data_IF_272109927627
#
_entry.id   IF_272109927627
#
_cell.length_a   1.000
_cell.length_b   1.000
_cell.length_c   1.000
_cell.angle_alpha   90.00
_cell.angle_beta   90.00
_cell.angle_gamma   90.00
#
_symmetry.space_group_name_H-M   'P 1'
#
loop_
_entity.id
_entity.type
_entity.pdbx_description
1 polymer ?
#
# COMPACT_ATOMS: atom_id res chain seq x y z
N UNK A 1 -22.65 -1.61 -19.35
CA UNK A 1 -23.63 -2.07 -18.39
C UNK A 1 -24.38 -0.21 -18.03
N UNK A 2 -25.64 -0.21 -17.63
CA UNK A 2 -26.15 1.00 -17.22
C UNK A 2 -25.33 1.54 -15.77
N UNK A 3 -24.55 2.97 -16.13
CA UNK A 3 -23.59 3.56 -14.83
C UNK A 3 -24.06 2.99 -13.33
N UNK A 4 -25.16 3.50 -13.26
CA UNK A 4 -25.60 3.19 -11.79
C UNK A 4 -25.65 2.03 -11.18
N UNK A 5 -26.23 0.50 -12.13
CA UNK A 5 -26.18 -0.35 -11.93
C UNK A 5 -24.45 -1.18 -11.19
N UNK A 6 -23.75 -0.17 -12.56
CA UNK A 6 -22.28 -1.13 -12.53
C UNK A 6 -22.11 -0.55 -11.55
N UNK A 7 -22.13 0.76 -11.24
CA UNK A 7 -21.50 1.69 -9.51
C UNK A 7 -22.64 0.70 -8.39
N UNK A 8 -22.51 0.26 -8.08
CA UNK A 8 -24.18 -1.09 -7.65
C UNK A 8 -23.46 -2.15 -7.00
N UNK A 9 -22.77 -2.38 -8.32
CA UNK A 9 -22.37 -3.99 -8.22
C UNK A 9 -20.68 -3.30 -7.50
N UNK A 10 -19.96 -2.36 -8.32
CA UNK A 10 -18.74 -2.64 -7.81
C UNK A 10 -18.77 -2.12 -6.59
N UNK A 11 -19.58 -1.29 -5.90
CA UNK A 11 -19.54 -1.12 -4.70
C UNK A 11 -19.99 -1.86 -3.54
N UNK A 12 -20.62 -2.98 -3.85
CA UNK A 12 -20.88 -4.34 -3.07
C UNK A 12 -19.88 -5.32 -3.50
N UNK A 13 -19.07 -5.08 -4.10
CA UNK A 13 -17.95 -6.40 -4.30
C UNK A 13 -16.59 -5.59 -3.59
N UNK A 14 -16.63 -4.33 -3.58
CA UNK A 14 -15.73 -3.92 -2.33
C UNK A 14 -16.12 -3.69 -1.32
N UNK A 15 -17.12 -3.91 -0.95
CA UNK A 15 -17.51 -4.04 0.48
C UNK A 15 -17.88 -5.16 1.32
N UNK A 16 -18.16 -6.66 0.40
CA UNK A 16 -18.05 -7.77 0.52
C UNK A 16 -16.27 -8.56 0.51
N UNK A 17 -15.75 -8.03 -0.15
CA UNK A 17 -13.91 -8.38 0.20
C UNK A 17 -13.57 -7.76 1.33
N UNK A 18 -13.86 -6.58 1.97
CA UNK A 18 -13.23 -5.87 2.86
C UNK A 18 -11.80 -5.48 2.70
N UNK A 19 -10.78 -6.36 1.40
CA UNK A 19 -9.52 -6.28 0.97
C UNK A 19 -9.26 -5.31 -0.35
N UNK A 20 -8.10 -5.10 -0.65
CA UNK A 20 -8.06 -4.02 -1.64
C UNK A 20 -8.22 -5.29 -2.87
N UNK A 21 -9.39 -5.17 -3.88
CA UNK A 21 -9.30 -5.96 -5.23
C UNK A 21 -8.77 -5.21 -6.48
N UNK A 22 -7.81 -6.50 -7.39
CA UNK A 22 -7.23 -5.93 -8.08
C UNK A 22 -8.33 -5.82 -9.36
N UNK A 23 -8.04 -4.48 -10.27
CA UNK A 23 -8.77 -3.92 -11.38
C UNK A 23 -9.08 -4.90 -12.25
N UNK A 24 -8.07 -5.57 -12.78
CA UNK A 24 -8.02 -7.22 -13.55
C UNK A 24 -8.73 -7.81 -13.73
N UNK A 25 -8.89 -8.20 -12.08
CA UNK A 25 -10.18 -9.13 -11.57
C UNK A 25 -11.29 -8.81 -11.43
N UNK A 26 -11.57 -7.63 -11.11
CA UNK A 26 -13.34 -6.77 -11.34
C UNK A 26 -13.34 -6.43 -13.13
N UNK A 27 -12.39 -6.13 -13.42
CA UNK A 27 -12.60 -6.39 -14.95
C UNK A 27 -12.98 -7.47 -15.63
N UNK A 28 -12.37 -8.51 -15.53
CA UNK A 28 -12.72 -9.92 -15.93
C UNK A 28 -14.02 -10.52 -15.28
N UNK A 29 -14.23 -10.45 -13.91
CA UNK A 29 -15.11 -10.51 -13.13
C UNK A 29 -16.48 -10.01 -13.79
N UNK A 30 -16.48 -8.98 -14.03
CA UNK A 30 -18.19 -8.10 -14.64
C UNK A 30 -17.68 -7.83 -16.22
N UNK A 31 -16.88 -8.56 -16.93
CA UNK A 31 -16.69 -8.76 -18.41
C UNK A 31 -16.56 -7.48 -19.17
N UNK A 32 -16.19 -6.39 -18.25
CA UNK A 32 -15.66 -4.93 -18.67
C UNK A 32 -14.43 -4.58 -19.45
N UNK A 33 -14.22 -3.57 -19.60
CA UNK A 33 -12.75 -3.23 -19.87
C UNK A 33 -12.28 -2.36 -18.64
N UNK A 34 -11.09 -2.49 -18.49
CA UNK A 34 -10.94 -1.60 -17.67
C UNK A 34 -10.54 -0.25 -17.23
N UNK A 35 -10.84 0.57 -18.89
CA UNK A 35 -11.19 1.81 -18.58
C UNK A 35 -12.24 2.33 -18.31
N UNK A 36 -13.57 0.86 -18.33
CA UNK A 36 -14.95 1.31 -17.75
C UNK A 36 -15.07 0.90 -16.41
N UNK A 37 -14.31 -0.01 -15.88
CA UNK A 37 -14.40 -0.12 -14.60
C UNK A 37 -13.49 1.18 -13.57
N UNK A 38 -12.31 1.69 -14.41
CA UNK A 38 -11.56 3.12 -13.95
C UNK A 38 -12.35 4.46 -13.98
N UNK A 39 -13.39 4.21 -15.04
CA UNK A 39 -14.59 5.47 -15.15
C UNK A 39 -15.39 4.60 -14.33
N UNK A 40 -16.18 3.95 -13.80
CA UNK A 40 -17.34 3.62 -12.66
C UNK A 40 -16.68 3.90 -11.17
N UNK A 41 -15.04 3.86 -10.68
CA UNK A 41 -14.82 3.62 -9.77
C UNK A 41 -14.13 5.30 -9.59
N UNK A 42 -14.16 6.21 -10.14
CA UNK A 42 -14.04 7.98 -10.00
C UNK A 42 -15.52 8.38 -10.08
N UNK A 43 -16.25 7.71 -10.59
CA UNK A 43 -17.77 8.10 -10.11
C UNK A 43 -18.36 7.76 -8.95
N UNK A 44 -18.34 6.37 -8.15
CA UNK A 44 -17.96 5.91 -7.03
C UNK A 44 -17.17 7.12 -5.77
N UNK A 45 -16.15 7.40 -6.04
CA UNK A 45 -15.56 8.11 -5.43
C UNK A 45 -15.92 9.75 -5.09
N UNK A 46 -16.56 10.57 -7.10
CA UNK A 46 -17.27 11.27 -6.55
C UNK A 46 -18.19 11.29 -5.49
N UNK A 47 -19.04 10.16 -5.83
CA UNK A 47 -20.46 10.01 -4.63
C UNK A 47 -19.69 10.13 -3.19
N UNK A 48 -18.90 9.86 -3.14
CA UNK A 48 -18.20 9.67 -1.51
C UNK A 48 -17.46 10.81 -1.09
N UNK A 49 -17.07 11.47 -2.17
CA UNK A 49 -16.59 12.85 -1.49
C UNK A 49 -17.28 13.89 -0.55
N UNK A 50 -18.46 13.33 -0.54
CA UNK A 50 -19.86 14.33 0.72
C UNK A 50 -18.86 13.96 1.96
N UNK A 51 -18.83 15.31 2.44
CA UNK A 51 -18.57 15.53 4.29
C UNK A 51 -19.31 14.46 5.44
N UNK A 52 -20.35 14.64 4.36
CA UNK A 52 -21.73 13.12 5.41
C UNK A 52 -21.24 11.67 4.99
N UNK A 53 -19.89 11.89 4.42
CA UNK A 53 -20.07 10.10 4.02
C UNK A 53 -18.37 10.03 4.83
N UNK A 54 -18.45 9.24 5.78
CA UNK A 54 -17.17 8.79 6.69
C UNK A 54 -16.61 7.39 5.81
N UNK A 55 -16.58 7.00 4.89
CA UNK A 55 -16.00 6.06 3.67
C UNK A 55 -15.85 6.43 2.61
N UNK A 56 -14.67 5.93 1.44
CA UNK A 56 -14.20 6.27 0.57
C UNK A 56 -13.87 4.96 -0.19
N UNK A 57 -14.26 5.63 -1.39
CA UNK A 57 -13.07 4.47 -2.33
C UNK A 57 -11.72 4.63 -2.57
N UNK A 58 -10.34 4.07 -2.19
CA UNK A 58 -9.06 4.42 -2.37
C UNK A 58 -9.04 3.29 -3.64
N UNK A 59 -7.92 4.02 -4.28
CA UNK A 59 -7.41 3.20 -5.78
C UNK A 59 -5.71 3.31 -5.49
N UNK A 60 -5.12 2.45 -4.78
CA UNK A 60 -3.68 2.33 -4.80
C UNK A 60 -2.95 1.41 -5.88
N UNK A 61 -2.27 2.19 -7.03
CA UNK A 61 -1.65 1.33 -7.89
C UNK A 61 -2.77 0.53 -8.68
N UNK A 62 -2.54 -1.04 -8.82
CA UNK A 62 -3.59 -1.38 -9.81
C UNK A 62 -5.29 -2.14 -8.80
N UNK A 63 -4.85 -1.87 -7.30
CA UNK A 63 -6.45 -2.15 -6.51
C UNK A 63 -7.10 -1.06 -5.99
N UNK A 64 -8.16 -2.00 -5.71
CA UNK A 64 -9.34 -0.55 -5.19
C UNK A 64 -10.00 -1.29 -4.35
N UNK A 65 -10.06 -0.50 -2.97
CA UNK A 65 -11.13 -0.81 -1.71
C UNK A 65 -11.62 0.11 -1.70
N UNK A 66 -12.96 -0.37 -0.26
CA UNK A 66 -13.63 0.26 0.10
C UNK A 66 -13.05 0.84 1.70
N UNK A 67 -12.78 1.66 2.02
CA UNK A 67 -12.22 2.11 3.23
C UNK A 67 -12.45 3.59 3.80
N UNK A 68 -12.12 3.87 5.07
CA UNK A 68 -12.59 4.96 5.80
C UNK A 68 -11.94 6.15 5.62
N UNK A 69 -12.72 7.15 5.78
CA UNK A 69 -11.71 8.50 5.72
C UNK A 69 -10.71 8.59 6.92
N UNK A 70 -10.34 9.41 6.36
CA UNK A 70 -8.52 9.81 7.45
C UNK A 70 -9.55 10.62 8.79
N UNK A 71 -10.57 11.44 8.29
CA UNK A 71 -11.37 12.28 9.21
C UNK A 71 -11.94 11.40 10.37
N UNK A 72 -12.37 10.07 10.22
CA UNK A 72 -12.79 9.42 11.25
C UNK A 72 -11.78 8.83 12.05
N UNK A 73 -10.61 8.39 11.67
CA UNK A 73 -9.40 7.94 12.08
C UNK A 73 -9.35 8.38 13.68
N UNK A 74 -9.74 9.08 14.46
CA UNK A 74 -9.69 9.37 15.87
C UNK A 74 -10.90 9.01 16.60
N UNK A 75 -11.85 8.48 15.70
CA UNK A 75 -12.87 7.72 16.05
C UNK A 75 -13.09 6.21 16.37
N UNK A 76 -12.46 6.09 15.09
CA UNK A 76 -12.03 4.87 14.86
C UNK A 76 -10.83 3.96 15.85
N UNK A 77 -10.07 5.55 16.11
CA UNK A 77 -9.18 4.69 17.51
C UNK A 77 -9.75 4.37 18.64
N UNK A 78 -11.03 5.69 19.28
CA UNK A 78 -11.29 4.97 20.67
C UNK A 78 -12.60 4.10 20.57
N UNK A 79 -12.71 3.71 19.63
CA UNK A 79 -14.04 2.90 20.03
C UNK A 79 -13.15 1.31 19.50
N UNK A 80 -12.66 1.29 18.51
CA UNK A 80 -12.00 -0.18 18.32
C UNK A 80 -10.79 -0.48 18.87
N UNK A 81 -10.17 0.69 18.88
CA UNK A 81 -8.65 0.11 19.71
C UNK A 81 -7.91 -0.54 18.60
N UNK A 82 -7.88 -0.38 17.88
CA UNK A 82 -7.26 -1.14 17.07
C UNK A 82 -5.93 -1.29 17.43
N UNK A 83 -5.29 -2.20 17.57
CA UNK A 83 -3.57 -2.18 17.18
C UNK A 83 -3.18 -1.66 15.92
N UNK A 84 -2.70 -0.57 16.22
CA UNK A 84 -1.91 0.14 15.35
C UNK A 84 -0.80 -0.48 15.16
N UNK A 85 -0.38 -1.12 14.13
CA UNK A 85 0.21 -2.02 13.87
C UNK A 85 1.24 -1.13 14.03
N UNK A 86 2.05 -1.30 14.93
CA UNK A 86 3.21 0.27 15.19
C UNK A 86 3.76 1.12 14.34
N UNK A 87 3.02 2.44 14.46
CA UNK A 87 3.26 2.87 13.15
C UNK A 87 5.29 3.38 12.70
N UNK A 88 5.67 2.58 12.06
CA UNK A 88 6.87 3.11 12.01
C UNK A 88 7.72 3.74 12.52
N UNK A 89 8.74 3.26 13.31
CA UNK A 89 9.72 3.77 14.29
C UNK A 89 10.19 4.81 12.86
N UNK A 90 10.50 6.56 14.00
CA UNK A 90 11.76 7.31 12.85
C UNK A 90 12.44 6.25 12.16
N UNK A 91 13.81 4.99 12.74
CA UNK A 91 14.69 4.78 12.10
C UNK A 91 14.00 3.18 11.78
N UNK A 92 13.20 3.40 11.09
CA UNK A 92 12.06 2.16 9.89
C UNK A 92 11.86 3.15 8.99
N UNK A 93 11.68 3.87 9.38
CA UNK A 93 11.25 4.90 7.93
C UNK A 93 12.37 5.25 7.34
N UNK A 94 13.34 5.80 8.01
CA UNK A 94 14.96 6.26 7.70
C UNK A 94 15.45 5.11 7.07
N UNK A 95 15.49 4.14 7.23
CA UNK A 95 16.26 2.60 6.81
C UNK A 95 14.89 2.15 5.26
N UNK A 96 13.77 2.22 5.72
CA UNK A 96 12.88 1.59 4.26
C UNK A 96 13.45 2.97 3.01
N UNK A 97 13.23 4.17 3.41
CA UNK A 97 13.22 4.85 2.46
C UNK A 97 14.88 4.89 1.52
N UNK A 98 15.87 4.56 2.34
CA UNK A 98 17.21 4.36 1.40
C UNK A 98 16.64 2.97 0.87
N UNK A 99 16.29 1.93 1.33
CA UNK A 99 15.85 0.78 0.59
C UNK A 99 15.07 1.36 -0.41
N UNK A 100 13.84 1.98 -0.68
CA UNK A 100 13.29 2.03 -1.71
C UNK A 100 14.03 2.95 -3.02
N UNK A 101 14.96 3.82 -2.89
CA UNK A 101 15.78 4.55 -3.31
C UNK A 101 17.31 3.96 -3.73
N UNK A 102 17.65 2.77 -2.79
CA UNK A 102 18.79 2.13 -3.24
C UNK A 102 18.84 0.65 -3.71
N UNK A 103 17.40 -0.03 -3.29
CA UNK A 103 17.61 -1.35 -3.80
C UNK A 103 17.95 -1.71 -5.48
N UNK A 104 18.37 -2.48 -5.39
CA UNK A 104 18.74 -3.42 -4.58
C UNK A 104 20.06 -3.40 -3.85
N UNK A 105 19.71 -3.29 -2.60
CA UNK A 105 20.86 -2.83 -1.41
C UNK A 105 21.19 -3.60 -0.19
N UNK A 106 22.47 -3.71 0.21
CA UNK A 106 23.01 -4.42 1.38
C UNK A 106 22.84 -3.96 2.78
N UNK A 107 22.44 -4.84 3.37
CA UNK A 107 22.32 -4.50 5.41
C UNK A 107 23.52 -3.21 5.32
N UNK A 108 25.17 -3.86 5.01
CA UNK A 108 26.17 -2.53 5.39
C UNK A 108 26.37 -1.43 4.56
N UNK A 109 25.43 -1.77 3.44
CA UNK A 109 25.29 -0.40 2.67
C UNK A 109 24.40 0.66 3.31
N UNK A 110 23.18 0.01 4.05
CA UNK A 110 22.29 0.73 4.18
C UNK A 110 22.59 0.67 5.62
N UNK A 111 23.87 0.56 6.57
CA UNK A 111 24.27 1.25 8.22
C UNK A 111 25.64 2.37 7.57
N UNK A 112 26.29 2.50 6.43
CA UNK A 112 27.09 3.04 6.22
C UNK A 112 26.55 4.72 5.77
N UNK A 113 25.47 4.46 5.15
CA UNK A 113 24.49 5.57 4.78
C UNK A 113 23.95 6.18 6.34
N UNK A 114 23.50 5.42 6.60
CA UNK A 114 22.58 5.80 7.87
C UNK A 114 23.74 6.26 9.37
N UNK A 115 25.14 5.66 9.14
CA UNK A 115 25.99 5.83 10.39
C UNK A 115 25.88 5.30 11.61
N UNK A 116 24.30 4.10 11.64
CA UNK A 116 24.15 3.57 12.92
C UNK A 116 23.49 2.23 12.83
N UNK A 117 23.73 1.20 13.06
CA UNK A 117 23.01 -0.15 13.69
C UNK A 117 21.87 0.09 12.85
N UNK A 118 21.17 -0.84 11.81
CA UNK A 118 19.83 -1.10 11.25
C UNK A 118 19.21 -1.86 11.07
N UNK A 119 19.92 -3.32 12.56
CA UNK A 119 19.31 -4.33 12.65
C UNK A 119 17.88 -4.62 12.88
N UNK A 120 17.63 -3.84 14.31
CA UNK A 120 16.25 -3.92 14.72
C UNK A 120 15.28 -3.32 13.53
N UNK A 121 15.57 -2.03 13.00
CA UNK A 121 14.96 -1.27 11.77
C UNK A 121 14.32 -2.57 10.85
N UNK A 122 15.43 -3.28 10.17
CA UNK A 122 15.45 -4.21 9.58
C UNK A 122 14.21 -5.31 9.22
N UNK A 123 14.83 -6.01 10.74
CA UNK A 123 13.94 -6.99 11.28
C UNK A 123 12.28 -6.61 11.45
N UNK A 124 12.18 -5.56 11.76
CA UNK A 124 10.85 -4.78 11.98
C UNK A 124 9.80 -4.83 10.64
N UNK A 125 10.95 -4.30 9.64
CA UNK A 125 10.35 -4.07 8.56
C UNK A 125 9.86 -5.42 7.41
N UNK A 126 10.57 -5.97 7.96
CA UNK A 126 10.54 -7.44 7.28
C UNK A 126 9.11 -8.28 8.06
N UNK A 127 9.47 -8.18 9.73
CA UNK A 127 8.11 -8.60 9.87
C UNK A 127 7.00 -8.12 9.46
N UNK A 128 6.97 -6.84 9.31
CA UNK A 128 5.61 -6.31 8.51
C UNK A 128 5.79 -6.30 7.12
N UNK A 129 6.11 -7.45 6.28
CA UNK A 129 6.14 -7.82 5.10
C UNK A 129 6.29 -6.50 4.17
N UNK A 130 6.98 -5.26 4.40
CA UNK A 130 7.53 -3.97 3.93
C UNK A 130 8.75 -4.04 2.90
N UNK A 131 9.63 -5.29 3.64
CA UNK A 131 11.11 -5.58 2.78
C UNK A 131 11.32 -7.07 2.75
N UNK A 132 11.80 -7.32 1.84
CA UNK A 132 12.34 -8.99 1.97
C UNK A 132 13.22 -8.65 1.44
N UNK A 133 14.20 -9.78 1.26
CA UNK A 133 15.56 -10.18 0.86
C UNK A 133 15.20 -10.96 -0.67
N UNK A 134 15.84 -9.96 -1.42
CA UNK A 134 16.18 -10.07 -3.35
C UNK A 134 16.57 -11.20 -3.93
N UNK A 135 18.17 -11.89 -3.03
CA UNK A 135 18.87 -11.95 -3.35
C UNK A 135 20.34 -11.77 -2.28
N UNK A 136 21.46 -12.44 -3.29
CA UNK A 136 22.69 -12.09 -2.40
C UNK A 136 23.55 -11.90 -3.41
N UNK A 137 24.68 -10.63 -2.78
CA UNK A 137 25.51 -10.44 -3.18
C UNK A 137 26.71 -11.08 -4.22
N UNK A 138 27.28 -11.39 -5.13
CA UNK A 138 28.41 -12.43 -5.41
C UNK A 138 29.83 -11.52 -5.02
N UNK A 139 29.82 -11.44 -3.29
CA UNK A 139 31.04 -10.40 -2.77
C UNK A 139 31.40 -11.03 -1.78
N UNK A 140 32.25 -11.12 -1.21
CA UNK A 140 32.87 -11.72 0.07
C UNK A 140 32.08 -11.67 1.20
N UNK A 141 32.12 -13.01 1.70
CA UNK A 141 30.28 -13.09 2.34
C UNK A 141 28.88 -13.10 2.21
N UNK A 142 29.43 -12.79 0.96
CA UNK A 142 27.83 -12.82 0.20
C UNK A 142 26.63 -12.44 0.97
N UNK A 143 26.83 -11.00 1.19
CA UNK A 143 25.69 -10.42 1.70
C UNK A 143 24.43 -10.14 1.59
N UNK A 144 23.03 -9.87 2.41
CA UNK A 144 21.78 -10.17 1.52
C UNK A 144 21.84 -8.53 0.71
N UNK A 145 20.84 -8.73 -0.34
CA UNK A 145 20.06 -7.66 -0.90
C UNK A 145 19.11 -7.75 -0.51
N UNK A 146 18.54 -6.73 -0.09
CA UNK A 146 17.30 -6.15 0.22
C UNK A 146 16.31 -5.37 -0.74
N UNK A 147 14.80 -5.61 -0.95
CA UNK A 147 13.88 -4.62 -1.95
C UNK A 147 12.97 -4.31 -1.13
N UNK A 148 12.11 -3.91 -1.42
CA UNK A 148 10.57 -3.10 -1.10
C UNK A 148 9.28 -4.20 -1.86
N UNK A 149 8.83 -4.92 -1.07
CA UNK A 149 7.79 -5.71 -1.34
C UNK A 149 6.55 -5.05 -2.24
N UNK A 150 5.72 -5.76 -2.75
CA UNK A 150 4.79 -4.81 -3.63
C UNK A 150 3.61 -4.51 -2.05
N UNK A 151 3.28 -5.37 -1.35
CA UNK A 151 2.79 -4.67 -0.28
C UNK A 151 3.36 -3.82 0.59
N UNK A 152 4.73 -3.15 0.37
CA UNK A 152 4.80 -1.89 0.85
C UNK A 152 4.14 -0.98 -0.08
N UNK A 153 4.24 -1.11 -1.31
CA UNK A 153 3.77 0.33 -2.11
C UNK A 153 2.11 0.44 -2.25
N UNK A 154 1.19 -1.13 -1.58
CA UNK A 154 0.23 -0.60 -1.10
C UNK A 154 -0.49 -0.37 0.75
N UNK A 155 1.09 -0.24 1.24
CA UNK A 155 0.52 0.31 2.61
C UNK A 155 0.89 1.80 2.69
N UNK A 156 1.40 2.49 1.84
CA UNK A 156 2.06 3.50 2.05
C UNK A 156 1.10 4.00 0.71
N UNK A 157 0.16 3.62 -0.03
CA UNK A 157 -0.42 4.55 -1.05
C UNK A 157 0.00 4.86 -2.32
N UNK A 158 1.32 4.15 -2.85
CA UNK A 158 1.57 4.22 -3.66
C UNK A 158 1.87 3.76 -5.29
N UNK A 159 1.68 4.06 -6.20
CA UNK A 159 1.41 3.16 -7.81
C UNK A 159 2.93 2.57 -7.91
N UNK A 160 3.58 3.70 -7.72
CA UNK A 160 5.15 3.62 -8.25
C UNK A 160 6.31 4.10 -7.48
N UNK A 161 7.72 3.27 -7.80
CA UNK A 161 8.42 4.13 -6.49
C UNK A 161 9.20 5.20 -7.38
N UNK A 162 8.74 6.15 -8.84
CA UNK A 162 8.91 7.21 -8.69
C UNK A 162 7.80 7.76 -8.40
N UNK A 163 6.22 7.74 -7.90
CA UNK A 163 6.13 8.50 -7.60
C UNK A 163 6.20 9.04 -5.71
N UNK A 164 7.33 8.17 -5.19
CA UNK A 164 8.37 8.80 -3.79
C UNK A 164 8.82 9.72 -4.32
N UNK A 165 9.01 10.46 -5.31
CA UNK A 165 10.17 11.82 -5.31
C UNK A 165 9.22 12.82 -5.90
N UNK A 166 7.63 12.85 -5.58
CA UNK A 166 7.11 14.05 -5.47
C UNK A 166 6.81 14.49 -4.37
#
# INVERSE_FOLDING_TARGET
>A
MEIDKLMSIVEGLLFVSGDPVNIGDLSRTLEISEDELLYCVRKLQEDYSSPARGIMVSQVGKCVRLTTKPDIFPYVEKMFKPKVNSQLSRAALETLAIILFKQPVTKTEIEAIRGVNVEKALSSLQEKNLVHEIGRLDAPGRPILYGATDYCMEYFGISTLEDIQK
#
